data_IF_603267147363
#
_entry.id   IF_603267147363
#
_cell.length_a   1.000
_cell.length_b   1.000
_cell.length_c   1.000
_cell.angle_alpha   90.00
_cell.angle_beta   90.00
_cell.angle_gamma   90.00
#
_symmetry.space_group_name_H-M   'P 1'
#
loop_
_entity.id
_entity.type
_entity.pdbx_description
1 polymer ?
2 polymer ?
#
# COMPACT_ATOMS: atom_id res chain seq x y z
N UNK A 1 -11.54 -16.47 17.01
CA UNK A 1 -10.85 -15.15 16.96
C UNK A 1 -9.87 -14.97 18.11
N UNK A 2 -8.62 -14.69 17.77
CA UNK A 2 -7.58 -14.50 18.77
C UNK A 2 -6.49 -13.55 18.26
N UNK A 3 -5.77 -13.99 17.24
CA UNK A 3 -4.69 -13.18 16.66
C UNK A 3 -4.84 -13.10 15.13
N UNK A 4 -5.38 -11.99 14.66
CA UNK A 4 -5.56 -11.78 13.22
C UNK A 4 -5.61 -10.30 12.88
N UNK A 5 -5.47 -9.99 11.60
CA UNK A 5 -5.50 -8.60 11.15
C UNK A 5 -4.37 -7.79 11.79
N UNK A 6 -3.24 -7.71 11.09
CA UNK A 6 -2.10 -6.97 11.58
C UNK A 6 -2.36 -5.46 11.52
N UNK A 7 -1.36 -4.67 11.88
CA UNK A 7 -1.49 -3.22 11.87
C UNK A 7 -0.21 -2.54 11.40
N UNK A 8 -0.32 -1.74 10.34
CA UNK A 8 0.83 -1.03 9.80
C UNK A 8 0.70 0.48 9.99
N UNK A 9 -0.51 0.93 10.34
CA UNK A 9 -0.74 2.35 10.55
C UNK A 9 -0.75 3.13 9.25
N UNK A 10 -1.63 2.75 8.34
CA UNK A 10 -1.74 3.44 7.06
C UNK A 10 -3.08 3.17 6.40
N UNK A 11 -3.54 4.12 5.59
CA UNK A 11 -4.82 3.98 4.90
C UNK A 11 -4.61 3.69 3.42
N UNK A 12 -5.25 2.63 2.93
CA UNK A 12 -5.13 2.24 1.52
C UNK A 12 -6.50 1.92 0.94
N UNK A 13 -6.68 2.23 -0.34
CA UNK A 13 -7.95 1.98 -1.01
C UNK A 13 -7.74 1.20 -2.30
N UNK A 14 -8.80 0.56 -2.79
CA UNK A 14 -8.73 -0.22 -4.01
C UNK A 14 -8.94 0.68 -5.23
N UNK A 15 -7.88 0.88 -6.00
CA UNK A 15 -7.95 1.72 -7.19
C UNK A 15 -9.00 1.20 -8.17
N UNK A 16 -10.22 1.67 -8.01
CA UNK A 16 -11.32 1.25 -8.88
C UNK A 16 -11.22 1.93 -10.25
N UNK A 17 -11.99 1.42 -11.21
CA UNK A 17 -11.98 1.97 -12.56
C UNK A 17 -12.14 3.49 -12.55
N UNK A 18 -12.95 3.99 -11.62
CA UNK A 18 -13.19 5.42 -11.50
C UNK A 18 -11.95 6.16 -11.01
N UNK A 19 -11.53 5.85 -9.79
CA UNK A 19 -10.35 6.49 -9.20
C UNK A 19 -9.12 6.28 -10.09
N UNK A 20 -8.87 5.04 -10.48
CA UNK A 20 -7.73 4.71 -11.32
C UNK A 20 -7.65 5.61 -12.54
N UNK A 21 -8.82 5.90 -13.13
CA UNK A 21 -8.89 6.76 -14.30
C UNK A 21 -8.81 8.23 -13.91
N UNK A 22 -9.29 8.54 -12.71
CA UNK A 22 -9.26 9.91 -12.22
C UNK A 22 -7.83 10.42 -12.05
N UNK A 23 -6.94 9.51 -11.65
CA UNK A 23 -5.54 9.86 -11.44
C UNK A 23 -4.85 10.20 -12.76
N UNK A 24 -5.13 9.39 -13.78
CA UNK A 24 -4.54 9.61 -15.10
C UNK A 24 -4.92 10.98 -15.65
N UNK A 25 -6.13 11.43 -15.33
CA UNK A 25 -6.62 12.72 -15.79
C UNK A 25 -5.91 13.86 -15.06
N UNK A 26 -5.67 13.65 -13.77
CA UNK A 26 -5.01 14.66 -12.95
C UNK A 26 -3.49 14.58 -13.11
N UNK A 27 -2.89 13.53 -12.59
CA UNK A 27 -1.46 13.33 -12.68
C UNK A 27 -1.10 12.42 -13.85
N UNK A 28 -0.76 13.02 -14.98
CA UNK A 28 -0.40 12.26 -16.17
C UNK A 28 1.04 11.75 -16.08
N UNK A 29 1.32 10.96 -15.05
CA UNK A 29 2.65 10.40 -14.85
C UNK A 29 2.58 8.97 -14.33
N UNK A 30 1.40 8.36 -14.42
CA UNK A 30 1.21 6.99 -13.96
C UNK A 30 1.10 6.03 -15.13
N UNK A 31 1.51 4.77 -14.95
CA UNK A 31 1.45 3.75 -16.01
C UNK A 31 0.06 3.65 -16.63
N UNK A 32 -0.08 2.75 -17.61
CA UNK A 32 -1.36 2.56 -18.29
C UNK A 32 -2.11 1.36 -17.71
N UNK A 33 -1.86 1.07 -16.43
CA UNK A 33 -2.51 -0.05 -15.77
C UNK A 33 -3.67 0.43 -14.89
N UNK A 34 -4.42 -0.51 -14.34
CA UNK A 34 -5.54 -0.19 -13.47
C UNK A 34 -5.61 -1.10 -12.25
N UNK A 35 -4.49 -1.79 -11.98
CA UNK A 35 -4.43 -2.70 -10.83
C UNK A 35 -3.40 -2.22 -9.81
N UNK A 36 -3.75 -2.34 -8.55
CA UNK A 36 -2.84 -1.92 -7.49
C UNK A 36 -3.55 -1.15 -6.39
N UNK A 37 -2.87 -0.96 -5.27
CA UNK A 37 -3.45 -0.23 -4.14
C UNK A 37 -2.93 1.20 -4.09
N UNK A 38 -3.80 2.13 -3.71
CA UNK A 38 -3.43 3.54 -3.62
C UNK A 38 -3.25 3.95 -2.16
N UNK A 39 -2.13 4.60 -1.86
CA UNK A 39 -1.84 5.06 -0.51
C UNK A 39 -2.59 6.35 -0.21
N UNK A 40 -3.31 6.37 0.90
CA UNK A 40 -4.08 7.55 1.29
C UNK A 40 -3.31 8.42 2.27
N UNK A 41 -3.12 7.92 3.49
CA UNK A 41 -2.40 8.67 4.51
C UNK A 41 -1.60 7.74 5.42
N UNK A 42 -0.52 8.26 5.99
CA UNK A 42 0.33 7.47 6.87
C UNK A 42 0.50 8.16 8.23
N UNK A 43 0.39 7.37 9.30
CA UNK A 43 0.54 7.90 10.64
C UNK A 43 2.02 8.08 10.99
N UNK A 44 2.39 9.23 11.58
CA UNK A 44 3.78 9.55 11.95
C UNK A 44 4.47 8.49 12.81
N UNK A 45 3.72 7.53 13.34
CA UNK A 45 4.31 6.51 14.19
C UNK A 45 3.87 5.10 13.76
N UNK A 46 4.47 4.60 12.68
CA UNK A 46 4.15 3.26 12.18
C UNK A 46 5.27 2.75 11.28
N UNK A 47 5.29 1.44 11.02
CA UNK A 47 6.31 0.82 10.16
C UNK A 47 6.28 1.42 8.75
N UNK A 48 5.12 1.93 8.36
CA UNK A 48 4.94 2.54 7.04
C UNK A 48 5.91 3.70 6.83
N UNK A 49 5.87 4.66 7.75
CA UNK A 49 6.75 5.83 7.67
C UNK A 49 8.19 5.45 7.99
N UNK A 50 8.36 4.45 8.85
CA UNK A 50 9.68 3.99 9.25
C UNK A 50 10.33 3.17 8.15
N UNK A 51 9.50 2.47 7.37
CA UNK A 51 10.00 1.65 6.28
C UNK A 51 10.59 2.48 5.16
N UNK A 52 9.95 3.60 4.86
CA UNK A 52 10.42 4.47 3.80
C UNK A 52 9.38 4.67 2.70
N UNK A 53 8.11 4.61 3.07
CA UNK A 53 7.03 4.79 2.10
C UNK A 53 6.53 6.23 2.13
N UNK A 54 5.35 6.45 1.55
CA UNK A 54 4.75 7.77 1.52
C UNK A 54 3.27 7.69 1.15
N UNK A 55 2.54 8.77 1.42
CA UNK A 55 1.12 8.82 1.11
C UNK A 55 0.87 9.45 -0.25
N UNK A 56 1.70 9.10 -1.22
CA UNK A 56 1.57 9.62 -2.58
C UNK A 56 2.12 8.62 -3.60
N UNK A 57 2.05 7.34 -3.27
CA UNK A 57 2.53 6.29 -4.16
C UNK A 57 1.44 5.25 -4.40
N UNK A 58 1.80 4.20 -5.16
CA UNK A 58 0.85 3.14 -5.47
C UNK A 58 1.50 1.77 -5.33
N UNK A 59 0.91 0.92 -4.49
CA UNK A 59 1.44 -0.42 -4.28
C UNK A 59 1.06 -1.33 -5.44
N UNK A 60 1.82 -2.42 -5.62
CA UNK A 60 1.56 -3.36 -6.70
C UNK A 60 1.96 -4.78 -6.31
N UNK A 61 3.14 -4.92 -5.73
CA UNK A 61 3.63 -6.23 -5.32
C UNK A 61 4.00 -6.23 -3.83
N UNK A 62 4.08 -7.43 -3.25
CA UNK A 62 4.42 -7.56 -1.84
C UNK A 62 5.01 -8.94 -1.55
N UNK A 63 6.25 -8.96 -1.06
CA UNK A 63 6.94 -10.21 -0.72
C UNK A 63 6.73 -11.27 -1.80
N UNK A 64 6.90 -10.88 -3.06
CA UNK A 64 6.74 -11.81 -4.16
C UNK A 64 5.29 -12.14 -4.44
N UNK A 65 4.46 -11.12 -4.50
CA UNK A 65 3.03 -11.30 -4.77
C UNK A 65 2.50 -10.18 -5.65
N UNK A 66 1.35 -10.41 -6.28
CA UNK A 66 0.74 -9.41 -7.15
C UNK A 66 -0.54 -8.87 -6.54
N UNK A 67 -0.51 -7.60 -6.13
CA UNK A 67 -1.68 -6.96 -5.53
C UNK A 67 -2.47 -6.19 -6.58
N UNK A 68 -3.77 -6.05 -6.34
CA UNK A 68 -4.64 -5.33 -7.27
C UNK A 68 -5.49 -4.29 -6.55
N UNK A 69 -6.04 -4.67 -5.40
CA UNK A 69 -6.88 -3.77 -4.62
C UNK A 69 -6.51 -3.79 -3.14
N UNK A 70 -7.10 -2.90 -2.37
CA UNK A 70 -6.83 -2.82 -0.93
C UNK A 70 -7.12 -4.15 -0.25
N UNK A 71 -8.23 -4.78 -0.63
CA UNK A 71 -8.61 -6.07 -0.06
C UNK A 71 -7.49 -7.08 -0.22
N UNK A 72 -6.71 -6.92 -1.28
CA UNK A 72 -5.60 -7.82 -1.55
C UNK A 72 -4.40 -7.50 -0.66
N UNK A 73 -4.20 -6.21 -0.39
CA UNK A 73 -3.09 -5.77 0.45
C UNK A 73 -3.31 -6.18 1.90
N UNK A 74 -4.55 -6.04 2.38
CA UNK A 74 -4.89 -6.38 3.75
C UNK A 74 -4.49 -7.82 4.09
N UNK A 75 -5.10 -8.77 3.40
CA UNK A 75 -4.82 -10.18 3.62
C UNK A 75 -3.32 -10.46 3.66
N UNK A 76 -2.57 -9.74 2.83
CA UNK A 76 -1.13 -9.91 2.78
C UNK A 76 -0.46 -9.47 4.09
N UNK A 77 -0.88 -8.31 4.59
CA UNK A 77 -0.33 -7.78 5.84
C UNK A 77 -0.62 -8.73 7.01
N UNK A 78 -1.75 -9.42 6.93
CA UNK A 78 -2.15 -10.35 7.99
C UNK A 78 -1.72 -11.77 7.66
N UNK A 79 -1.35 -12.02 6.41
CA UNK A 79 -0.93 -13.34 5.98
C UNK A 79 0.59 -13.49 6.06
N UNK A 80 1.30 -12.47 5.57
CA UNK A 80 2.76 -12.49 5.58
C UNK A 80 3.31 -11.55 6.65
N UNK A 81 4.20 -12.08 7.49
CA UNK A 81 4.81 -11.28 8.55
C UNK A 81 5.77 -10.24 7.97
N UNK A 82 6.48 -10.63 6.92
CA UNK A 82 7.43 -9.74 6.27
C UNK A 82 6.87 -9.22 4.95
N UNK A 83 6.75 -7.90 4.84
CA UNK A 83 6.22 -7.28 3.62
C UNK A 83 7.32 -6.61 2.82
N UNK A 84 7.37 -6.93 1.53
CA UNK A 84 8.37 -6.35 0.63
C UNK A 84 7.71 -5.76 -0.60
N UNK A 85 7.22 -4.52 -0.46
CA UNK A 85 6.56 -3.83 -1.57
C UNK A 85 7.56 -3.05 -2.40
N UNK A 86 7.42 -3.14 -3.72
CA UNK A 86 8.31 -2.43 -4.63
C UNK A 86 7.67 -1.14 -5.14
N UNK A 87 8.38 -0.03 -4.98
CA UNK A 87 7.89 1.27 -5.42
C UNK A 87 8.84 1.89 -6.43
N UNK A 88 8.30 2.33 -7.56
CA UNK A 88 9.09 2.93 -8.61
C UNK A 88 9.20 4.44 -8.42
N UNK A 89 10.43 4.93 -8.28
CA UNK A 89 10.68 6.35 -8.10
C UNK A 89 11.63 6.89 -9.17
N UNK A 90 11.23 7.96 -9.84
CA UNK A 90 12.06 8.53 -10.87
C UNK A 90 12.12 7.67 -12.11
N UNK A 91 13.21 6.92 -12.26
CA UNK A 91 13.39 6.05 -13.41
C UNK A 91 14.01 4.72 -12.99
N UNK A 92 13.85 4.37 -11.72
CA UNK A 92 14.41 3.13 -11.19
C UNK A 92 13.46 2.47 -10.20
N UNK A 93 13.49 1.14 -10.15
CA UNK A 93 12.64 0.39 -9.24
C UNK A 93 13.35 0.14 -7.91
N UNK A 94 12.64 0.33 -6.82
CA UNK A 94 13.21 0.12 -5.49
C UNK A 94 12.37 -0.85 -4.67
N UNK A 95 13.04 -1.62 -3.82
CA UNK A 95 12.36 -2.60 -2.96
C UNK A 95 12.24 -2.07 -1.54
N UNK A 96 11.00 -1.93 -1.07
CA UNK A 96 10.75 -1.44 0.28
C UNK A 96 10.29 -2.56 1.20
N UNK A 97 10.87 -2.62 2.39
CA UNK A 97 10.51 -3.64 3.36
C UNK A 97 9.86 -3.02 4.59
N UNK A 98 8.69 -3.53 4.95
CA UNK A 98 7.95 -3.03 6.10
C UNK A 98 7.39 -4.17 6.93
N UNK A 99 7.63 -4.14 8.23
CA UNK A 99 7.14 -5.18 9.13
C UNK A 99 5.95 -4.69 9.95
N UNK A 100 4.73 -5.21 9.67
CA UNK A 100 3.53 -4.81 10.40
C UNK A 100 3.63 -5.05 11.89
N UNK A 101 2.61 -4.63 12.63
CA UNK A 101 2.59 -4.80 14.09
C UNK A 101 1.35 -5.56 14.52
N UNK A 102 1.43 -6.21 15.69
CA UNK A 102 0.31 -6.97 16.21
C UNK A 102 -0.52 -6.12 17.18
N UNK A 103 -1.84 -6.20 17.03
CA UNK A 103 -2.74 -5.43 17.89
C UNK A 103 -4.15 -6.03 17.87
N UNK A 104 -4.77 -6.12 19.04
CA UNK A 104 -6.11 -6.66 19.15
C UNK A 104 -6.95 -5.86 20.14
N UNK A 105 -8.02 -5.19 19.66
CA UNK A 105 -8.90 -4.39 20.52
C UNK A 105 -9.72 -5.24 21.47
N UNK B 1 -15.32 4.66 -6.46
CA UNK B 1 -15.60 4.74 -5.01
C UNK B 1 -14.31 4.88 -4.20
N UNK B 2 -14.45 5.25 -2.93
CA UNK B 2 -13.30 5.43 -2.05
C UNK B 2 -12.83 4.09 -1.51
N UNK B 3 -13.58 3.55 -0.55
CA UNK B 3 -13.24 2.27 0.07
C UNK B 3 -11.88 2.34 0.74
N UNK B 4 -11.80 3.06 1.86
CA UNK B 4 -10.56 3.21 2.60
C UNK B 4 -10.35 2.03 3.55
N UNK B 5 -9.14 1.50 3.56
CA UNK B 5 -8.80 0.37 4.43
C UNK B 5 -7.70 0.76 5.41
N UNK B 6 -8.11 1.24 6.59
CA UNK B 6 -7.16 1.65 7.62
C UNK B 6 -6.47 0.43 8.23
N UNK B 7 -5.57 -0.18 7.46
CA UNK B 7 -4.84 -1.35 7.93
C UNK B 7 -3.44 -0.97 8.41
#
# INVERSE_FOLDING_TARGET
GSHMKKYIGIRMMSLTSSKAKELKDRHRDFPDVISGAYIIEVIPDTPAEAGGLKENDVIISINGQSVVSANDVSDVIKRESTLNMVVRRGNEDIMITVIPEEIDP
DSRIWWV
#
